data_IF_231036679853
#
_entry.id   IF_231036679853
#
_cell.length_a   1.000
_cell.length_b   1.000
_cell.length_c   1.000
_cell.angle_alpha   90.00
_cell.angle_beta   90.00
_cell.angle_gamma   90.00
#
_symmetry.space_group_name_H-M   'P 1'
#
loop_
_entity.id
_entity.type
_entity.pdbx_description
1 polymer ?
#
# COMPACT_ATOMS: atom_id res chain seq x y z
N UNK A 1 -46.23 -6.54 13.13
CA UNK A 1 -45.37 -7.10 13.01
C UNK A 1 -44.30 -6.58 12.05
N UNK A 2 -44.75 -6.16 11.22
CA UNK A 2 -44.28 -5.08 9.78
C UNK A 2 -43.44 -4.06 9.96
N UNK A 3 -43.90 -3.03 10.85
CA UNK A 3 -43.41 -2.13 11.04
C UNK A 3 -42.44 -2.15 11.74
N UNK A 4 -41.72 -2.52 13.01
CA UNK A 4 -41.02 -2.45 13.90
C UNK A 4 -39.77 -2.81 12.94
N UNK A 5 -39.60 -4.37 12.08
CA UNK A 5 -38.77 -4.68 11.09
C UNK A 5 -37.83 -3.55 10.16
N UNK A 6 -39.30 -2.78 9.47
CA UNK A 6 -38.41 -1.46 9.18
C UNK A 6 -37.67 -0.30 9.33
N UNK A 7 -38.05 0.11 10.90
CA UNK A 7 -37.48 0.73 11.56
C UNK A 7 -36.16 0.28 12.18
N UNK A 8 -35.69 -1.22 12.20
CA UNK A 8 -34.28 -1.70 12.82
C UNK A 8 -33.46 -1.78 11.94
N UNK A 9 -33.91 -2.04 10.49
CA UNK A 9 -33.64 -2.23 8.95
C UNK A 9 -32.61 -0.55 8.81
N UNK A 10 -33.80 0.43 8.61
CA UNK A 10 -33.54 1.83 8.60
C UNK A 10 -32.34 2.41 9.48
N UNK A 11 -32.54 1.95 10.99
CA UNK A 11 -31.53 2.56 12.36
C UNK A 11 -30.16 1.69 11.90
N UNK A 12 -30.62 0.42 11.74
CA UNK A 12 -28.83 -0.08 10.84
C UNK A 12 -28.10 0.48 10.27
N UNK A 13 -28.96 1.00 8.75
CA UNK A 13 -28.31 1.31 7.78
C UNK A 13 -27.73 2.83 8.63
N UNK A 14 -28.41 3.45 8.63
CA UNK A 14 -28.09 4.71 9.37
C UNK A 14 -27.22 4.73 10.42
N UNK A 15 -26.90 4.20 11.13
CA UNK A 15 -25.74 3.45 11.94
C UNK A 15 -24.57 3.23 11.07
N UNK A 16 -24.72 2.37 10.19
CA UNK A 16 -23.60 2.06 9.04
C UNK A 16 -23.16 2.86 8.30
N UNK A 17 -23.59 3.80 7.55
CA UNK A 17 -23.32 5.04 6.86
C UNK A 17 -22.71 6.16 7.82
N UNK A 18 -23.23 6.08 9.12
CA UNK A 18 -22.90 7.58 9.70
C UNK A 18 -21.58 6.71 10.74
N UNK A 19 -21.12 5.73 10.56
CA UNK A 19 -19.84 5.31 10.91
C UNK A 19 -18.34 5.33 10.00
N UNK A 20 -19.03 4.92 8.70
CA UNK A 20 -18.21 4.51 7.59
C UNK A 20 -18.10 5.99 6.99
N UNK A 21 -18.93 7.51 7.41
CA UNK A 21 -18.64 8.92 7.28
C UNK A 21 -17.91 8.90 8.32
N UNK A 22 -18.10 9.27 9.86
CA UNK A 22 -16.87 9.09 10.97
C UNK A 22 -15.73 8.66 10.65
N UNK A 23 -15.28 7.50 9.83
CA UNK A 23 -13.89 6.50 9.32
C UNK A 23 -13.55 7.39 8.81
N UNK A 24 -14.79 8.14 7.45
CA UNK A 24 -13.54 8.55 6.28
C UNK A 24 -13.08 10.20 6.61
N UNK A 25 -13.87 10.84 7.40
CA UNK A 25 -13.73 11.85 8.22
C UNK A 25 -12.53 12.22 8.72
N UNK A 26 -11.99 10.83 10.22
CA UNK A 26 -11.42 10.82 10.40
C UNK A 26 -9.75 10.21 9.74
N UNK A 27 -10.54 9.56 9.16
CA UNK A 27 -9.45 9.28 7.87
C UNK A 27 -8.34 10.54 6.55
N UNK A 28 -9.30 11.69 6.71
CA UNK A 28 -9.01 12.60 6.11
C UNK A 28 -8.66 13.32 6.52
N UNK A 29 -8.74 13.37 7.67
CA UNK A 29 -8.18 14.75 9.20
C UNK A 29 -6.55 13.98 9.51
N UNK A 30 -6.25 12.82 9.83
CA UNK A 30 -5.16 11.57 9.73
C UNK A 30 -4.53 12.10 8.28
N UNK A 31 -4.77 11.93 7.32
CA UNK A 31 -4.05 12.14 5.97
C UNK A 31 -3.57 13.43 5.76
N UNK A 32 -4.36 14.36 5.80
CA UNK A 32 -4.25 15.47 5.19
C UNK A 32 -4.70 17.00 6.29
N UNK A 33 -4.78 16.93 7.64
CA UNK A 33 -4.38 17.23 8.52
C UNK A 33 -3.43 17.82 9.62
N UNK A 34 -3.85 18.14 10.52
CA UNK A 34 -2.70 18.61 11.82
C UNK A 34 -1.71 17.09 12.19
N UNK A 35 -3.04 16.02 12.01
CA UNK A 35 -3.09 14.95 12.38
C UNK A 35 -1.99 13.81 11.65
N UNK A 36 -1.24 14.75 10.71
CA UNK A 36 -0.94 13.86 9.60
C UNK A 36 0.18 12.91 10.11
N UNK A 37 0.85 13.11 11.66
CA UNK A 37 1.75 12.56 11.98
C UNK A 37 1.25 11.69 12.69
N UNK A 38 -0.24 11.66 13.39
CA UNK A 38 -0.76 10.56 14.40
C UNK A 38 -0.73 8.77 13.30
N UNK A 39 -0.46 8.11 14.33
CA UNK A 39 0.07 6.67 13.81
C UNK A 39 -1.38 6.40 13.73
N UNK A 40 -2.34 5.60 13.09
CA UNK A 40 -3.37 5.29 13.10
C UNK A 40 -3.21 3.25 13.33
N UNK A 41 -2.47 2.95 13.41
CA UNK A 41 -1.73 1.26 14.00
C UNK A 41 -2.55 0.93 14.82
N UNK A 42 -2.34 1.87 16.23
CA UNK A 42 -3.07 1.08 17.82
C UNK A 42 -4.75 1.15 17.39
N UNK A 43 -5.56 2.06 16.80
CA UNK A 43 -6.75 1.53 16.62
C UNK A 43 -7.37 1.54 14.95
N UNK A 44 -6.08 0.46 14.31
CA UNK A 44 -6.59 -0.53 13.44
C UNK A 44 -5.50 -1.82 13.70
N UNK A 45 -5.75 -2.33 14.81
CA UNK A 45 -4.81 -3.76 15.52
C UNK A 45 -6.02 -4.91 14.94
N UNK A 46 -7.09 -3.99 14.44
CA UNK A 46 -8.11 -5.94 13.83
C UNK A 46 -7.87 -6.00 12.01
N UNK A 47 -7.34 -5.21 11.78
CA UNK A 47 -6.79 -6.00 10.09
C UNK A 47 -6.13 -7.13 10.53
N UNK A 48 -7.22 -8.41 9.61
CA UNK A 48 -6.38 -9.43 9.57
C UNK A 48 -5.50 -9.21 9.12
N UNK A 49 -3.86 -10.42 9.73
CA UNK A 49 -3.10 -10.57 8.75
C UNK A 49 -2.81 -9.76 7.37
N UNK A 50 -3.72 -9.28 6.88
CA UNK A 50 -3.63 -8.83 5.15
C UNK A 50 -3.30 -7.51 4.98
N UNK A 51 -2.32 -6.49 5.94
CA UNK A 51 -1.61 -5.62 6.00
C UNK A 51 -2.25 -4.19 4.98
N UNK A 52 -3.50 -4.03 4.65
CA UNK A 52 -4.44 -3.71 4.10
C UNK A 52 -5.34 -3.06 4.59
N UNK A 53 -6.13 -1.82 4.27
CA UNK A 53 -7.05 -1.42 4.44
C UNK A 53 -7.83 -0.78 2.97
N UNK A 54 -9.09 -1.17 2.21
CA UNK A 54 -9.65 -0.22 1.37
C UNK A 54 -10.52 0.89 2.05
N UNK A 55 -9.90 2.01 1.82
CA UNK A 55 -10.20 3.08 2.44
C UNK A 55 -11.49 3.82 1.82
N UNK A 56 -12.44 3.23 0.98
CA UNK A 56 -12.94 3.81 0.11
C UNK A 56 -12.75 4.62 -1.53
N UNK A 57 -13.61 4.75 -2.55
CA UNK A 57 -13.02 5.38 -4.07
C UNK A 57 -11.67 6.21 -3.84
N UNK A 58 -11.04 6.16 -5.06
CA UNK A 58 -9.88 6.76 -5.15
C UNK A 58 -9.61 7.93 -4.80
N UNK A 59 -10.70 8.91 -5.62
CA UNK A 59 -10.76 10.49 -5.77
C UNK A 59 -9.79 10.90 -6.59
N UNK A 60 -9.21 10.04 -7.50
CA UNK A 60 -8.80 10.51 -8.72
C UNK A 60 -9.43 11.05 -9.90
N UNK A 61 -9.28 12.19 -10.22
CA UNK A 61 -9.41 12.75 -11.50
C UNK A 61 -8.33 13.10 -12.94
N UNK A 62 -8.77 11.72 -14.00
CA UNK A 62 -8.02 11.27 -14.73
C UNK A 62 -7.75 12.42 -15.73
N UNK A 63 -8.39 13.93 -15.67
CA UNK A 63 -7.49 14.86 -16.18
C UNK A 63 -6.28 15.28 -15.39
N UNK A 64 -6.00 14.93 -14.64
CA UNK A 64 -5.12 15.33 -13.86
C UNK A 64 -3.53 14.40 -14.46
N UNK A 65 -4.01 13.21 -15.17
CA UNK A 65 -2.70 12.71 -15.13
C UNK A 65 -2.86 12.14 -16.75
N UNK A 66 -3.32 13.18 -17.74
CA UNK A 66 -3.30 13.25 -19.09
C UNK A 66 -2.22 14.51 -19.21
N UNK A 67 -1.72 15.15 -18.23
CA UNK A 67 -0.64 16.42 -18.74
C UNK A 67 1.03 15.73 -17.87
N UNK A 68 1.00 14.49 -17.82
CA UNK A 68 2.19 13.96 -17.53
C UNK A 68 2.51 12.84 -18.27
N UNK A 69 4.28 12.15 -18.13
CA UNK A 69 4.24 11.34 -18.76
C UNK A 69 3.46 9.72 -18.47
N UNK A 70 3.37 8.63 -18.87
CA UNK A 70 2.61 7.44 -18.28
C UNK A 70 2.90 7.17 -16.88
N UNK A 71 4.37 7.14 -16.71
CA UNK A 71 5.40 7.03 -15.46
C UNK A 71 5.58 8.17 -14.78
N UNK A 72 5.31 8.99 -13.77
CA UNK A 72 6.15 10.22 -13.07
C UNK A 72 6.38 9.56 -11.26
N UNK A 73 7.74 9.97 -11.53
CA UNK A 73 8.02 9.72 -10.00
C UNK A 73 8.54 11.18 -8.93
N UNK A 74 8.31 11.23 -8.14
CA UNK A 74 8.88 12.35 -7.34
C UNK A 74 10.04 12.42 -6.99
N UNK A 75 11.23 13.39 -7.03
CA UNK A 75 12.05 13.41 -6.31
C UNK A 75 12.36 12.66 -4.94
N UNK A 76 13.45 12.23 -4.81
CA UNK A 76 13.66 12.08 -3.19
C UNK A 76 14.22 13.38 -2.58
N UNK A 77 13.37 13.19 -1.67
CA UNK A 77 13.73 14.84 -0.50
C UNK A 77 15.26 14.14 0.15
N UNK A 78 15.48 15.24 0.89
CA UNK A 78 16.54 15.87 1.28
C UNK A 78 16.85 14.36 2.30
N UNK A 79 16.12 13.63 2.81
CA UNK A 79 16.40 12.53 3.67
C UNK A 79 16.37 10.97 2.58
N UNK A 80 16.38 11.65 1.55
CA UNK A 80 16.92 9.89 0.22
C UNK A 80 15.79 9.43 0.03
N UNK A 81 14.44 9.90 0.60
CA UNK A 81 12.74 9.07 0.85
C UNK A 81 12.10 9.39 -0.55
N UNK A 82 11.61 8.20 -1.24
CA UNK A 82 10.98 8.12 -2.22
C UNK A 82 9.65 9.49 -2.04
N UNK A 83 9.27 9.70 -2.86
CA UNK A 83 7.65 10.52 -2.66
C UNK A 83 6.98 9.87 -3.63
N UNK A 84 6.01 10.29 -4.56
CA UNK A 84 4.72 9.86 -4.85
C UNK A 84 5.04 9.41 -6.33
N UNK A 85 4.29 8.39 -6.45
CA UNK A 85 4.36 7.62 -8.05
C UNK A 85 3.35 7.44 -8.23
N UNK A 86 3.33 8.17 -9.71
CA UNK A 86 1.71 8.55 -10.90
C UNK A 86 2.51 7.67 -12.03
N UNK A 87 1.18 6.79 -12.84
CA UNK A 87 1.61 6.66 -13.53
C UNK A 87 -0.39 6.33 -14.10
N UNK A 88 -0.32 6.35 -15.80
CA UNK A 88 -1.27 5.72 -16.48
C UNK A 88 -1.26 4.62 -17.27
N UNK A 89 -1.75 3.56 -16.77
CA UNK A 89 -0.74 2.23 -17.36
C UNK A 89 -2.15 1.46 -18.43
N UNK A 90 -1.69 1.33 -19.05
CA UNK A 90 -2.11 -0.20 -19.87
C UNK A 90 -2.08 -1.75 -20.03
N UNK A 91 -2.99 -2.19 -20.68
CA UNK A 91 -2.62 -3.06 -20.98
C UNK A 91 -1.53 -3.58 -21.48
N UNK A 92 -1.15 -2.95 -22.53
CA UNK A 92 0.03 -3.13 -23.50
C UNK A 92 1.42 -3.04 -22.23
N UNK A 93 1.52 -2.28 -20.93
CA UNK A 93 2.53 -1.99 -19.82
C UNK A 93 2.18 -3.18 -19.26
N UNK A 94 1.09 -3.77 -19.06
CA UNK A 94 1.00 -4.88 -18.59
C UNK A 94 1.86 -6.26 -19.05
N UNK A 95 1.64 -6.42 -20.24
CA UNK A 95 2.03 -7.17 -21.12
C UNK A 95 3.57 -7.21 -21.77
N UNK A 96 3.73 -6.44 -21.54
CA UNK A 96 5.39 -5.81 -21.76
C UNK A 96 6.30 -6.44 -20.68
N UNK A 97 5.59 -5.81 -19.10
CA UNK A 97 6.35 -6.06 -17.80
C UNK A 97 6.77 -7.65 -17.47
N UNK A 98 5.47 -8.08 -18.14
CA UNK A 98 5.83 -10.12 -18.45
C UNK A 98 6.93 -10.70 -19.15
N UNK A 99 7.54 -9.89 -20.52
CA UNK A 99 8.78 -10.46 -20.95
C UNK A 99 9.87 -9.50 -20.60
N UNK A 100 9.85 -8.49 -19.39
CA UNK A 100 10.51 -8.15 -19.30
C UNK A 100 10.70 -7.44 -17.50
N UNK A 101 11.24 -8.18 -16.57
CA UNK A 101 11.55 -7.66 -14.69
C UNK A 101 12.48 -6.98 -14.69
N UNK A 102 12.45 -5.29 -14.38
CA UNK A 102 13.68 -4.82 -13.81
C UNK A 102 14.62 -5.43 -13.12
N UNK A 103 15.49 -5.18 -12.61
CA UNK A 103 16.34 -5.67 -11.01
C UNK A 103 17.03 -4.19 -10.83
N UNK A 104 16.83 -4.24 -9.61
CA UNK A 104 17.66 -3.04 -8.83
C UNK A 104 18.92 -3.36 -8.80
N UNK A 105 19.77 -2.28 -9.52
CA UNK A 105 20.97 -2.27 -9.37
C UNK A 105 21.73 -2.76 -7.68
N UNK A 106 23.17 -3.19 -8.01
CA UNK A 106 23.33 -3.36 -6.41
C UNK A 106 23.83 -1.77 -6.18
N UNK A 107 23.32 -1.90 -4.57
CA UNK A 107 23.65 -0.51 -3.73
C UNK A 107 22.19 0.13 -4.08
N UNK A 108 21.48 0.28 -5.32
CA UNK A 108 20.58 0.95 -5.07
C UNK A 108 19.26 0.70 -4.46
N UNK A 109 19.29 1.03 -2.87
CA UNK A 109 18.68 0.88 -2.32
C UNK A 109 17.51 1.74 -1.74
N UNK A 110 16.12 2.07 -1.48
CA UNK A 110 15.62 2.94 -0.83
C UNK A 110 16.07 3.36 0.67
N UNK A 111 15.95 4.07 1.24
CA UNK A 111 15.44 4.46 2.03
C UNK A 111 15.66 3.73 3.62
N UNK A 112 16.40 3.75 4.47
CA UNK A 112 16.23 3.02 5.39
C UNK A 112 16.13 1.76 5.19
N UNK A 113 17.04 1.18 4.35
CA UNK A 113 17.37 -0.49 3.63
C UNK A 113 18.30 -0.34 4.21
N UNK A 114 18.09 -1.77 5.45
CA UNK A 114 19.38 -2.32 5.99
C UNK A 114 20.81 -2.25 4.86
N UNK A 115 21.62 -2.45 5.76
CA UNK A 115 22.71 -2.74 5.06
C UNK A 115 22.84 -4.42 4.89
N UNK A 116 22.23 -5.05 5.88
CA UNK A 116 22.20 -6.47 6.02
C UNK A 116 21.21 -6.54 6.30
N UNK A 117 20.63 -7.49 5.41
CA UNK A 117 18.99 -7.78 5.33
C UNK A 117 18.12 -8.62 6.20
N UNK A 118 17.84 -9.52 6.84
CA UNK A 118 17.66 -10.70 7.26
C UNK A 118 16.48 -11.76 6.93
N UNK A 119 16.58 -12.92 7.22
CA UNK A 119 15.52 -13.49 7.41
C UNK A 119 14.97 -13.96 8.53
N UNK A 120 13.62 -14.96 8.26
CA UNK A 120 13.05 -14.98 9.70
C UNK A 120 11.78 -15.46 9.36
N UNK A 121 11.24 -15.80 10.46
CA UNK A 121 9.67 -16.36 10.51
C UNK A 121 8.97 -15.57 10.95
N UNK A 122 7.82 -15.07 9.95
CA UNK A 122 6.50 -14.40 10.60
C UNK A 122 5.41 -15.23 10.53
N UNK A 123 4.29 -14.76 11.38
CA UNK A 123 3.22 -16.44 11.74
C UNK A 123 2.21 -14.85 11.65
N UNK A 124 1.37 -15.76 10.26
CA UNK A 124 0.06 -15.28 9.79
C UNK A 124 -1.13 -15.83 10.03
N UNK A 125 -2.17 -15.06 9.75
CA UNK A 125 -3.41 -16.03 10.25
C UNK A 125 -3.84 -17.21 9.21
N UNK A 126 -3.06 -17.21 7.77
CA UNK A 126 -3.45 -18.26 6.98
C UNK A 126 -1.54 -19.66 6.74
N UNK A 127 -1.00 -19.42 7.69
CA UNK A 127 0.26 -19.83 7.81
C UNK A 127 1.40 -19.07 8.22
N UNK A 128 2.67 -19.52 7.56
CA UNK A 128 3.56 -18.88 8.26
C UNK A 128 4.78 -18.65 7.13
N UNK A 129 5.28 -17.85 6.81
CA UNK A 129 6.28 -17.55 6.31
C UNK A 129 7.33 -17.68 6.44
N UNK A 130 8.69 -17.61 5.34
CA UNK A 130 9.91 -17.74 5.95
C UNK A 130 11.17 -16.98 5.05
N UNK A 131 11.83 -16.18 5.43
CA UNK A 131 12.44 -15.53 4.06
C UNK A 131 12.86 -13.99 4.72
N UNK A 132 13.19 -13.32 3.73
CA UNK A 132 13.39 -12.00 3.93
C UNK A 132 12.61 -10.96 4.69
N UNK A 133 12.82 -10.65 5.81
CA UNK A 133 12.55 -9.61 6.54
C UNK A 133 11.99 -8.18 5.86
N UNK A 134 12.98 -7.67 4.85
CA UNK A 134 12.81 -6.31 4.20
C UNK A 134 12.37 -6.51 2.65
N UNK A 135 11.88 -6.16 1.76
CA UNK A 135 11.92 -6.02 0.44
C UNK A 135 11.91 -4.59 -0.28
N UNK A 136 12.49 -4.25 -0.88
CA UNK A 136 12.37 -3.18 -1.89
C UNK A 136 10.94 -3.01 -2.93
N UNK A 137 10.35 -2.34 -1.77
CA UNK A 137 8.80 -2.61 -2.39
C UNK A 137 7.93 -1.44 -3.01
N UNK A 138 8.35 -2.30 -4.21
CA UNK A 138 7.75 -0.93 -5.67
C UNK A 138 6.72 -0.29 -4.96
N UNK A 139 6.28 1.16 -5.81
CA UNK A 139 5.41 2.14 -5.71
C UNK A 139 4.46 2.05 -6.65
N UNK A 140 4.91 1.40 -7.75
CA UNK A 140 4.43 1.04 -9.02
C UNK A 140 5.16 -0.09 -9.06
N UNK A 141 4.34 -1.41 -9.12
CA UNK A 141 4.59 -2.63 -9.32
C UNK A 141 5.21 -3.11 -10.88
N UNK A 142 6.40 -3.48 -10.58
CA UNK A 142 6.91 -3.81 -11.95
C UNK A 142 6.33 -5.00 -12.67
N UNK A 143 4.56 -5.67 -12.35
CA UNK A 143 4.15 -5.96 -13.26
C UNK A 143 3.15 -4.87 -13.54
N UNK A 144 3.41 -3.86 -13.29
CA UNK A 144 2.31 -3.08 -14.03
C UNK A 144 3.04 -2.00 -14.47
N UNK A 145 4.22 -2.35 -14.92
CA UNK A 145 5.65 -1.64 -15.48
C UNK A 145 6.11 -0.59 -15.09
N UNK A 146 6.24 -0.68 -13.60
CA UNK A 146 7.06 0.08 -12.69
C UNK A 146 8.81 -0.40 -13.14
N UNK A 147 9.41 0.72 -12.53
CA UNK A 147 10.61 0.57 -12.72
C UNK A 147 11.50 0.09 -11.37
N UNK A 148 12.45 -0.79 -11.83
CA UNK A 148 13.49 -1.29 -10.56
C UNK A 148 14.64 -0.58 -9.97
N UNK A 149 13.94 0.75 -9.28
CA UNK A 149 14.64 1.69 -9.06
C UNK A 149 14.30 2.22 -7.59
N UNK A 150 15.36 2.80 -6.65
CA UNK A 150 15.30 3.19 -5.43
C UNK A 150 14.30 4.19 -5.20
N UNK A 151 14.25 5.36 -6.24
CA UNK A 151 12.85 6.00 -6.39
C UNK A 151 11.41 5.76 -6.53
N UNK A 152 11.06 4.39 -7.16
CA UNK A 152 10.13 3.58 -7.50
C UNK A 152 9.71 2.42 -6.49
N UNK A 153 10.82 2.43 -5.08
CA UNK A 153 10.35 1.97 -4.23
C UNK A 153 10.89 2.32 -2.54
N UNK A 154 10.51 1.82 -1.75
CA UNK A 154 10.29 1.89 -0.55
C UNK A 154 11.15 0.75 0.17
N UNK A 155 11.21 1.00 1.72
CA UNK A 155 11.98 -0.20 2.40
C UNK A 155 10.61 -1.02 3.01
N UNK A 156 10.13 -1.46 2.30
CA UNK A 156 9.25 -2.24 3.23
C UNK A 156 8.98 -3.86 3.33
N UNK A 157 8.30 -3.76 4.59
CA UNK A 157 8.54 -5.04 5.13
C UNK A 157 7.52 -6.26 4.12
N UNK A 158 8.45 -7.48 4.13
CA UNK A 158 8.10 -8.27 3.45
C UNK A 158 5.98 -8.44 3.53
N UNK A 159 5.33 -8.27 4.83
CA UNK A 159 4.16 -8.09 4.78
C UNK A 159 3.53 -6.89 4.29
N UNK A 160 3.89 -5.78 4.46
CA UNK A 160 3.58 -4.50 3.36
C UNK A 160 3.18 -4.68 2.13
N UNK A 161 4.68 -5.45 1.13
CA UNK A 161 4.71 -5.52 -0.30
C UNK A 161 3.63 -6.61 -0.42
N UNK A 162 3.44 -7.98 -0.10
CA UNK A 162 2.92 -8.84 -0.27
C UNK A 162 1.88 -9.45 0.82
N UNK A 163 1.77 -9.04 1.81
CA UNK A 163 0.75 -9.66 2.69
C UNK A 163 1.21 -10.78 3.43
N UNK A 164 0.33 -11.68 3.49
CA UNK A 164 0.24 -13.13 4.57
C UNK A 164 0.95 -14.43 3.28
N UNK A 165 0.76 -15.89 3.50
CA UNK A 165 1.40 -16.33 2.61
C UNK A 165 0.77 -16.50 1.59
N UNK A 166 -0.47 -16.41 0.97
CA UNK A 166 -1.38 -16.70 -0.26
C UNK A 166 -0.61 -16.07 -1.55
N UNK A 167 0.52 -14.35 -0.67
CA UNK A 167 0.59 -13.25 -1.45
C UNK A 167 -0.61 -12.47 -2.03
N UNK A 168 -1.86 -12.29 -1.10
CA UNK A 168 -2.81 -11.68 -1.21
C UNK A 168 -3.15 -10.26 -0.92
N UNK A 169 -1.87 -9.71 -0.01
CA UNK A 169 -2.09 -8.57 1.18
C UNK A 169 -1.75 -7.69 0.82
N UNK A 170 -1.12 -6.70 1.77
CA UNK A 170 -0.50 -5.43 1.41
C UNK A 170 -0.60 -4.73 -0.15
N UNK A 171 0.57 -4.07 -0.57
CA UNK A 171 0.64 -3.99 -2.14
C UNK A 171 -0.07 -5.23 -3.10
N UNK A 172 0.25 -6.07 -3.15
CA UNK A 172 0.18 -7.16 -3.66
C UNK A 172 -1.35 -7.29 -4.48
N UNK A 173 -2.30 -7.11 -3.06
CA UNK A 173 -3.81 -7.05 -2.98
C UNK A 173 -3.96 -6.06 -4.32
N UNK A 174 -3.84 -4.47 -4.35
CA UNK A 174 -4.64 -3.43 -5.54
C UNK A 174 -3.56 -4.15 -6.84
N UNK A 175 -2.34 -4.51 -6.48
CA UNK A 175 -1.54 -4.44 -7.92
C UNK A 175 -2.14 -5.45 -8.50
N UNK A 176 -2.06 -6.75 -7.93
CA UNK A 176 -3.21 -7.66 -8.51
C UNK A 176 -4.26 -7.82 -9.08
N UNK A 177 -5.40 -7.52 -8.60
CA UNK A 177 -6.87 -6.39 -9.07
C UNK A 177 -6.20 -5.69 -10.35
N UNK A 178 -5.85 -4.71 -10.23
CA UNK A 178 -5.36 -4.07 -11.66
C UNK A 178 -4.73 -4.44 -12.79
N UNK A 179 -3.52 -5.31 -12.80
CA UNK A 179 -3.06 -6.84 -13.57
C UNK A 179 -4.12 -7.20 -14.08
N UNK A 180 -4.90 -8.12 -13.29
CA UNK A 180 -5.99 -8.87 -13.41
C UNK A 180 -6.86 -8.62 -14.55
N UNK A 181 -7.79 -7.62 -14.20
CA UNK A 181 -8.17 -6.34 -14.90
C UNK A 181 -7.93 -5.90 -16.29
N UNK A 182 -6.38 -5.33 -16.47
CA UNK A 182 -6.13 -4.97 -17.26
C UNK A 182 -5.87 -6.01 -18.62
N UNK A 183 -5.61 -7.48 -17.65
CA UNK A 183 -5.52 -7.94 -19.12
C UNK A 183 -6.66 -8.74 -19.48
N UNK A 184 -7.88 -8.51 -18.97
CA UNK A 184 -9.23 -8.92 -19.36
C UNK A 184 -9.86 -7.60 -20.52
N UNK A 185 -9.65 -6.42 -20.39
CA UNK A 185 -9.97 -5.19 -20.57
C UNK A 185 -9.10 -4.30 -21.55
N UNK A 186 -8.63 -4.50 -22.48
CA UNK A 186 -7.17 -4.50 -23.31
C UNK A 186 -7.60 -2.64 -23.63
N UNK A 187 -8.87 -2.19 -23.94
CA UNK A 187 -9.20 -0.75 -24.00
C UNK A 187 -9.10 0.17 -22.44
N UNK A 188 -9.02 -1.10 -21.61
CA UNK A 188 -9.24 0.17 -20.39
C UNK A 188 -7.87 0.89 -19.78
N UNK A 189 -7.62 1.98 -19.37
CA UNK A 189 -6.76 2.60 -19.24
C UNK A 189 -6.63 2.58 -17.41
N UNK A 190 -5.49 2.81 -16.65
CA UNK A 190 -6.23 2.51 -15.17
C UNK A 190 -4.99 3.66 -15.03
N UNK A 191 -5.33 4.64 -14.03
CA UNK A 191 -4.93 5.51 -13.01
C UNK A 191 -4.27 5.41 -12.05
N UNK A 192 -3.43 5.14 -11.39
CA UNK A 192 -2.45 4.82 -10.55
C UNK A 192 -1.93 5.64 -9.40
N UNK A 193 -1.55 6.12 -8.36
CA UNK A 193 -0.84 6.33 -7.58
C UNK A 193 -0.78 5.75 -5.98
N UNK A 194 0.77 6.15 -5.70
CA UNK A 194 1.10 5.21 -4.15
C UNK A 194 2.14 6.75 -3.91
N UNK A 195 1.37 6.25 -2.74
CA UNK A 195 1.88 7.59 -1.58
C UNK A 195 2.41 7.22 -0.35
N UNK A 196 3.63 7.30 -0.29
CA UNK A 196 4.21 6.75 0.51
C UNK A 196 4.18 7.80 1.62
N UNK A 197 3.72 7.31 3.62
CA UNK A 197 3.99 8.09 4.67
C UNK A 197 4.50 7.65 5.80
N UNK A 198 6.04 8.75 5.68
CA UNK A 198 6.77 8.94 6.95
C UNK A 198 6.43 9.96 8.13
N UNK A 199 6.52 9.82 9.39
CA UNK A 199 6.31 10.32 9.96
C UNK A 199 7.89 11.14 10.87
N UNK A 200 7.94 12.53 10.93
CA UNK A 200 9.32 13.18 11.18
C UNK A 200 10.37 13.00 9.95
N UNK A 201 11.38 12.75 10.48
CA UNK A 201 12.58 12.07 10.20
C UNK A 201 12.79 10.23 9.79
N UNK A 202 11.65 10.00 9.83
CA UNK A 202 11.69 8.64 9.70
C UNK A 202 12.12 8.35 8.43
N UNK A 203 12.99 7.40 7.98
CA UNK A 203 13.78 6.71 6.62
C UNK A 203 12.40 5.47 5.88
N UNK A 204 11.95 5.20 7.12
CA UNK A 204 11.24 4.82 6.22
C UNK A 204 9.42 4.46 6.25
N UNK A 205 8.76 4.66 5.76
CA UNK A 205 7.41 5.31 5.68
C UNK A 205 6.55 4.29 6.71
N UNK A 206 5.38 4.59 7.14
CA UNK A 206 4.61 3.43 8.07
C UNK A 206 3.55 2.92 7.80
N UNK A 207 3.17 3.48 6.30
CA UNK A 207 2.11 2.95 5.00
C UNK A 207 2.12 3.67 3.75
N UNK A 208 1.70 3.03 2.79
CA UNK A 208 1.42 3.55 1.79
C UNK A 208 0.14 3.75 1.28
N UNK A 209 -0.14 4.96 0.58
CA UNK A 209 -1.50 5.27 0.19
C UNK A 209 -1.60 4.59 -1.07
N UNK A 210 -2.27 3.83 -1.62
CA UNK A 210 -2.46 3.60 -3.24
C UNK A 210 -4.25 3.80 -3.43
N UNK A 211 -4.19 4.79 -4.93
CA UNK A 211 -5.11 4.83 -5.14
C UNK A 211 -5.31 4.41 -6.89
N UNK A 212 -6.24 3.88 -7.06
CA UNK A 212 -6.22 3.19 -8.13
C UNK A 212 -7.91 3.40 -8.73
N UNK A 213 -7.93 4.07 -10.57
CA UNK A 213 -9.22 4.13 -10.52
C UNK A 213 -8.85 3.71 -12.07
N UNK A 214 -9.66 3.04 -12.65
CA UNK A 214 -9.97 2.58 -13.96
C UNK A 214 -10.61 3.78 -14.90
N UNK A 215 -10.54 3.58 -16.66
CA UNK A 215 -11.32 4.44 -16.98
C UNK A 215 -12.78 4.68 -17.68
N UNK A 216 -13.06 2.71 -17.16
CA UNK A 216 -14.59 2.40 -17.05
C UNK A 216 -14.93 2.30 -15.96
N UNK A 217 -14.45 2.77 -14.38
CA UNK A 217 -15.21 3.29 -12.97
C UNK A 217 -14.80 1.33 -12.26
N UNK A 218 -14.55 0.72 -13.27
CA UNK A 218 -14.64 -1.11 -12.57
C UNK A 218 -13.93 -0.54 -11.28
N UNK A 219 -12.54 -0.11 -11.24
CA UNK A 219 -11.75 -0.30 -9.81
C UNK A 219 -11.61 0.95 -9.84
N UNK A 220 -12.21 1.82 -8.72
CA UNK A 220 -12.08 3.25 -7.98
C UNK A 220 -12.15 2.98 -6.28
N UNK A 221 -10.69 2.56 -5.94
CA UNK A 221 -9.99 2.66 -4.38
C UNK A 221 -8.86 3.13 -4.50
N UNK A 222 -8.95 3.50 -2.69
CA UNK A 222 -7.65 3.73 -1.94
C UNK A 222 -7.91 2.29 -1.26
N UNK A 223 -6.29 2.35 -1.32
CA UNK A 223 -5.93 1.32 -0.30
C UNK A 223 -5.18 1.60 0.85
N UNK A 224 -4.88 1.49 2.07
CA UNK A 224 -3.49 1.62 2.75
C UNK A 224 -3.24 0.19 3.14
N UNK A 225 -1.57 0.31 2.79
CA UNK A 225 -1.06 -0.26 3.38
C UNK A 225 0.00 -0.06 4.83
N UNK A 226 -0.21 -1.32 5.29
CA UNK A 226 0.51 -1.15 6.81
C UNK A 226 2.57 -1.59 6.62
N UNK A 227 3.31 -0.45 7.07
CA UNK A 227 4.75 -1.27 7.04
C UNK A 227 5.05 -1.95 8.28
N UNK A 228 4.36 -2.77 8.45
CA UNK A 228 4.63 -3.56 10.02
C UNK A 228 4.34 -5.19 9.81
N UNK A 229 4.64 -5.96 10.74
CA UNK A 229 5.14 -7.45 10.85
C UNK A 229 4.73 -7.95 11.97
N UNK A 230 3.80 -8.90 12.20
CA UNK A 230 3.34 -9.05 13.24
C UNK A 230 4.35 -10.09 14.25
N UNK A 231 3.99 -9.69 15.59
CA UNK A 231 5.91 -9.97 16.64
C UNK A 231 6.68 -9.62 16.27
N UNK A 232 6.81 -8.39 16.14
CA UNK A 232 7.93 -7.38 15.70
C UNK A 232 7.29 -5.67 15.73
N UNK A 233 8.81 -5.14 16.60
CA UNK A 233 9.06 -3.79 16.54
C UNK A 233 9.96 -3.40 15.55
N UNK A 234 9.40 -2.26 14.77
CA UNK A 234 10.51 -1.93 14.06
C UNK A 234 10.90 -0.34 14.15
N UNK A 235 11.94 -0.20 14.22
CA UNK A 235 12.69 1.26 14.31
C UNK A 235 12.82 1.54 13.13
N UNK A 236 11.66 2.92 12.59
CA UNK A 236 11.63 3.36 11.03
C UNK A 236 12.36 4.30 10.84
N UNK A 237 13.04 4.89 11.93
CA UNK A 237 14.45 5.98 11.54
C UNK A 237 15.20 4.93 10.76
N UNK A 238 15.79 4.20 11.53
CA UNK A 238 17.16 3.28 11.37
C UNK A 238 17.05 1.90 10.82
N UNK A 239 16.09 1.49 10.63
CA UNK A 239 15.35 0.27 9.78
C UNK A 239 15.81 -1.27 10.71
N UNK A 240 15.96 -0.94 12.19
CA UNK A 240 16.75 -2.17 13.10
C UNK A 240 15.19 -2.48 13.66
N UNK A 241 15.07 -3.84 13.42
CA UNK A 241 14.11 -4.33 13.90
C UNK A 241 14.48 -5.59 14.95
N UNK A 242 13.10 -5.51 16.15
CA UNK A 242 12.84 -6.40 17.60
C UNK A 242 12.26 -7.28 16.89
N UNK A 243 12.81 -8.59 17.57
CA UNK A 243 11.61 -9.61 17.81
C UNK A 243 11.07 -9.83 19.36
N UNK A 244 9.86 -9.74 19.46
CA UNK A 244 9.04 -9.59 20.25
C UNK A 244 8.82 -11.26 21.34
N UNK A 245 9.23 -11.83 20.63
CA UNK A 245 9.01 -13.13 21.29
C UNK A 245 10.24 -13.66 21.73
N UNK A 246 11.27 -13.01 22.03
CA UNK A 246 12.67 -13.30 22.52
C UNK A 246 12.15 -12.43 23.66
N UNK A 247 12.03 -11.17 24.03
CA UNK A 247 11.85 -10.70 25.42
C UNK A 247 11.14 -11.05 26.58
N UNK A 248 10.09 -12.30 26.18
CA UNK A 248 9.51 -12.92 27.58
C UNK A 248 10.33 -14.71 27.97
N UNK A 249 11.81 -14.47 27.62
CA UNK A 249 12.31 -15.67 27.60
C UNK A 249 13.69 -14.82 28.89
#
# INVERSE_FOLDING_TARGET
MKRIARKDVKLKKLTNTALSLLTFFVLAILLNGPLKNFNPLPLLRNTKDDYYLVAGSSGLDPETFNQTSNFAYSEKDELGRSGQARATITSKDVFDSMNYRGQFKEGDNPSGYPAKNFKTRIHTTTGTYDGWFYNRSHLIADSLGGVAESYNAITGTRMQNVGNRSNTGGMQYIERKCVDYLKKHRSVKLYYQATPYYRGDELIPRTVEVKALTSDGAINETVITYNTAKGYTIDYHTGKVTDNSKKNK
#
